data_IF_839664942698
#
_entry.id   IF_839664942698
#
_cell.length_a   1.000
_cell.length_b   1.000
_cell.length_c   1.000
_cell.angle_alpha   90.00
_cell.angle_beta   90.00
_cell.angle_gamma   90.00
#
_symmetry.space_group_name_H-M   'P 1'
#
loop_
_entity.id
_entity.type
_entity.pdbx_description
1 polymer ?
#
# COMPACT_ATOMS: atom_id res chain seq x y z
N UNK A 1 -10.35 -2.10 -27.92
CA UNK A 1 -8.67 -2.65 -27.50
C UNK A 1 -8.78 -2.15 -26.32
N UNK A 2 -7.86 -2.67 -25.07
CA UNK A 2 -7.30 -2.61 -23.63
C UNK A 2 -5.85 -2.17 -23.67
N UNK A 3 -5.20 -2.03 -24.91
CA UNK A 3 -3.86 -1.51 -24.47
C UNK A 3 -3.67 -0.12 -24.02
N UNK A 4 -3.31 0.21 -22.78
CA UNK A 4 -3.14 1.77 -22.35
C UNK A 4 -4.49 1.89 -21.09
N UNK A 5 -5.41 1.07 -21.34
CA UNK A 5 -6.72 1.18 -20.36
C UNK A 5 -5.43 1.03 -18.97
N UNK A 6 -5.76 1.70 -17.97
CA UNK A 6 -5.64 2.11 -16.76
C UNK A 6 -6.23 0.55 -15.85
N UNK A 7 -5.07 -0.25 -15.55
CA UNK A 7 -5.92 -1.22 -14.42
C UNK A 7 -5.76 -1.20 -13.11
N UNK A 8 -5.34 0.12 -12.72
CA UNK A 8 -5.43 0.50 -11.35
C UNK A 8 -6.88 0.96 -11.13
N UNK A 9 -7.30 0.55 -10.24
CA UNK A 9 -8.89 1.28 -9.76
C UNK A 9 -8.17 1.67 -8.34
N UNK A 10 -7.90 3.34 -7.82
CA UNK A 10 -7.60 3.49 -7.06
C UNK A 10 -9.22 4.30 -6.07
N UNK A 11 -9.03 4.19 -5.38
CA UNK A 11 -10.42 4.00 -5.29
C UNK A 11 -10.48 5.46 -3.93
N UNK A 12 -9.19 5.63 -3.49
CA UNK A 12 -8.81 6.50 -2.22
C UNK A 12 -7.58 7.56 -2.61
N UNK A 13 -7.12 7.50 -3.35
CA UNK A 13 -5.57 8.05 -3.54
C UNK A 13 -4.64 8.49 -2.50
N UNK A 14 -3.72 9.00 -2.69
CA UNK A 14 -2.79 9.28 -1.45
C UNK A 14 -3.63 10.08 -0.99
N UNK A 15 -3.74 10.20 0.55
CA UNK A 15 -3.75 10.92 1.90
C UNK A 15 -3.13 10.62 3.10
N UNK A 16 -3.10 12.02 3.89
CA UNK A 16 -2.43 12.36 5.11
C UNK A 16 -3.06 13.14 6.07
N UNK A 17 -2.42 12.32 7.11
CA UNK A 17 -3.38 13.26 8.45
C UNK A 17 -1.88 13.68 9.19
N UNK A 18 -2.26 14.69 9.70
CA UNK A 18 -1.23 15.34 10.65
C UNK A 18 -0.25 16.20 10.17
N UNK A 19 0.81 16.79 10.41
CA UNK A 19 2.09 17.22 9.74
C UNK A 19 2.91 16.23 9.80
N UNK A 20 2.83 16.52 7.75
CA UNK A 20 3.52 15.56 7.27
C UNK A 20 4.89 16.02 6.95
N UNK A 21 5.00 16.81 6.63
CA UNK A 21 5.91 17.98 6.30
C UNK A 21 6.09 18.25 4.79
N UNK A 22 5.07 17.13 4.19
CA UNK A 22 5.00 17.09 2.31
C UNK A 22 3.41 17.11 2.22
N UNK A 23 3.06 17.73 1.17
CA UNK A 23 1.85 17.68 0.60
C UNK A 23 1.41 16.28 0.14
N UNK A 24 0.27 15.87 -0.08
CA UNK A 24 0.01 14.37 -0.46
C UNK A 24 0.79 13.91 -1.84
N UNK A 25 0.68 15.07 -3.17
CA UNK A 25 1.05 14.78 -4.13
C UNK A 25 2.83 14.76 -4.26
N UNK A 26 3.42 14.79 -3.22
CA UNK A 26 5.24 14.56 -2.71
C UNK A 26 5.00 13.02 -2.41
N UNK A 27 4.04 13.12 -1.53
CA UNK A 27 3.99 11.43 -0.64
C UNK A 27 4.28 10.35 -1.87
N UNK A 28 2.92 10.64 -2.92
CA UNK A 28 2.25 9.56 -3.60
C UNK A 28 3.77 9.98 -4.78
N UNK A 29 4.49 10.95 -5.24
CA UNK A 29 5.90 11.20 -6.27
C UNK A 29 6.83 9.74 -5.52
N UNK A 30 6.98 9.97 -4.18
CA UNK A 30 8.22 9.25 -3.36
C UNK A 30 7.83 7.65 -3.40
N UNK A 31 6.47 7.74 -2.91
CA UNK A 31 5.84 6.17 -3.36
C UNK A 31 6.04 5.61 -4.72
N UNK A 32 5.87 6.41 -5.91
CA UNK A 32 5.93 6.23 -7.10
C UNK A 32 7.35 5.35 -7.47
N UNK A 33 8.47 6.39 -6.88
CA UNK A 33 9.50 6.02 -7.06
C UNK A 33 10.59 5.37 -6.20
N UNK A 34 9.63 4.79 -5.32
CA UNK A 34 10.10 3.82 -4.20
C UNK A 34 11.44 4.62 -3.48
N UNK A 35 10.70 5.67 -2.87
CA UNK A 35 11.76 6.31 -2.42
C UNK A 35 11.53 6.54 -0.72
N UNK A 36 12.46 5.21 -0.74
CA UNK A 36 12.06 4.74 1.19
C UNK A 36 12.65 5.80 2.09
N UNK A 37 13.80 6.22 1.75
CA UNK A 37 14.45 7.40 2.69
C UNK A 37 13.52 8.84 2.77
N UNK A 38 12.77 9.21 1.33
CA UNK A 38 11.97 10.30 1.90
C UNK A 38 10.79 9.86 2.70
N UNK A 39 10.19 8.60 2.35
CA UNK A 39 9.20 8.56 3.06
C UNK A 39 9.18 8.31 4.31
N UNK A 40 10.46 7.52 4.74
CA UNK A 40 10.95 7.16 6.32
C UNK A 40 11.16 9.06 6.96
N UNK A 41 11.42 9.69 6.14
CA UNK A 41 11.33 10.98 7.04
C UNK A 41 10.33 12.11 7.14
N UNK A 42 9.01 11.56 6.40
CA UNK A 42 7.77 12.16 6.64
C UNK A 42 6.92 11.59 8.15
N UNK A 43 6.91 12.61 8.42
CA UNK A 43 6.18 13.06 9.52
C UNK A 43 4.61 12.53 9.61
N UNK A 44 3.72 12.04 10.51
CA UNK A 44 2.24 11.69 11.11
C UNK A 44 2.23 10.43 9.95
N UNK A 45 0.91 10.62 9.43
CA UNK A 45 0.25 9.18 9.21
C UNK A 45 0.02 9.38 7.50
N UNK A 46 0.39 8.83 7.06
CA UNK A 46 -0.04 8.36 5.11
C UNK A 46 -0.53 7.37 4.64
N UNK A 47 -1.00 7.35 3.99
CA UNK A 47 -1.26 6.07 2.77
C UNK A 47 -1.12 6.48 1.38
N UNK A 48 -0.50 5.98 0.51
CA UNK A 48 0.00 6.26 -0.83
C UNK A 48 -0.09 5.65 -2.05
N UNK A 49 -0.32 6.04 -2.83
CA UNK A 49 -0.58 5.42 -4.35
C UNK A 49 0.04 5.63 -5.50
N UNK A 50 1.34 4.88 -5.78
CA UNK A 50 2.08 5.63 -6.61
C UNK A 50 2.09 4.43 -7.80
N UNK A 51 2.88 5.13 -9.24
CA UNK A 51 2.32 4.61 -10.23
C UNK A 51 3.43 4.92 -11.07
N UNK A 52 4.73 4.01 -11.69
CA UNK A 52 5.69 4.11 -12.57
C UNK A 52 5.71 3.18 -13.38
N UNK A 53 4.96 3.87 -14.85
CA UNK A 53 4.73 2.78 -15.84
C UNK A 53 3.75 1.82 -15.29
N UNK A 54 4.38 0.46 -15.36
CA UNK A 54 3.23 -0.77 -14.97
C UNK A 54 3.38 -1.40 -13.34
N UNK A 55 4.21 -0.65 -13.07
CA UNK A 55 4.29 -0.99 -11.61
C UNK A 55 3.84 0.00 -10.66
N UNK A 56 3.06 -0.48 -9.85
CA UNK A 56 2.03 0.21 -8.94
C UNK A 56 2.65 0.22 -7.31
N UNK A 57 2.71 1.22 -6.44
CA UNK A 57 3.49 1.16 -5.05
C UNK A 57 2.42 1.44 -3.99
N UNK A 58 2.37 0.87 -3.31
CA UNK A 58 1.05 1.10 -2.40
C UNK A 58 2.54 0.99 -0.48
N UNK A 59 2.25 2.43 0.05
CA UNK A 59 2.80 2.52 0.84
C UNK A 59 2.14 2.93 2.19
N UNK A 60 2.07 2.98 2.96
CA UNK A 60 1.54 3.02 4.41
C UNK A 60 2.36 3.47 5.31
N UNK A 61 1.83 4.19 6.88
CA UNK A 61 2.47 4.67 8.12
C UNK A 61 1.15 3.33 9.07
N UNK A 62 1.17 2.94 9.91
CA UNK A 62 0.87 2.81 11.10
C UNK A 62 -0.77 3.52 11.27
N UNK A 63 -0.75 4.58 11.16
CA UNK A 63 -1.97 5.15 11.48
C UNK A 63 -3.32 5.34 9.98
N UNK A 64 -2.82 4.98 8.98
CA UNK A 64 -4.35 5.24 7.87
C UNK A 64 -3.82 3.87 7.12
N UNK A 65 -5.12 2.86 7.00
CA UNK A 65 -5.02 1.22 6.41
C UNK A 65 -5.17 1.63 5.02
N UNK A 66 -4.72 0.81 4.28
CA UNK A 66 -4.35 0.68 2.89
C UNK A 66 -4.67 -1.19 2.22
N UNK A 67 -5.74 -1.11 1.50
CA UNK A 67 -5.74 -2.95 1.05
C UNK A 67 -6.01 -2.91 -0.83
N UNK A 68 -5.74 -3.53 -1.14
CA UNK A 68 -5.48 -4.03 -2.05
C UNK A 68 -6.27 -5.13 -2.78
N UNK A 69 -6.78 -5.26 -3.45
CA UNK A 69 -7.41 -7.09 -4.12
C UNK A 69 -7.08 -7.18 -5.40
N UNK A 70 -7.08 -8.18 -6.31
CA UNK A 70 -6.89 -8.39 -7.58
C UNK A 70 -7.76 -8.81 -8.23
N UNK A 71 -8.68 -8.29 -8.82
CA UNK A 71 -10.18 -8.31 -9.91
C UNK A 71 -9.62 -9.08 -10.94
N UNK A 72 -10.00 -10.61 -11.18
CA UNK A 72 -9.41 -11.11 -12.66
C UNK A 72 -11.10 -10.67 -13.47
N UNK A 73 -10.48 -9.80 -14.21
CA UNK A 73 -11.23 -9.67 -15.48
C UNK A 73 -10.96 -10.28 -16.36
N UNK A 74 -11.42 -9.71 -17.35
CA UNK A 74 -11.55 -10.38 -19.07
C UNK A 74 -10.59 -10.25 -19.77
N UNK A 75 -10.22 -9.23 -19.45
CA UNK A 75 -8.79 -8.21 -20.13
C UNK A 75 -7.44 -8.32 -19.46
N UNK A 76 -7.47 -8.87 -18.32
CA UNK A 76 -6.15 -8.55 -17.40
C UNK A 76 -6.60 -8.63 -16.23
N UNK A 77 -5.96 -8.72 -15.17
CA UNK A 77 -6.28 -8.07 -13.52
C UNK A 77 -6.72 -6.63 -13.99
N UNK A 78 -7.04 -6.06 -12.56
CA UNK A 78 -7.20 -5.06 -12.15
C UNK A 78 -7.18 -4.91 -10.51
N UNK A 79 -6.28 -4.22 -10.48
CA UNK A 79 -5.63 -3.98 -9.00
C UNK A 79 -6.61 -2.71 -8.45
N UNK A 80 -7.40 -3.15 -7.68
CA UNK A 80 -8.07 -1.99 -6.74
C UNK A 80 -7.85 -1.91 -5.85
N UNK A 81 -7.63 -1.04 -5.33
CA UNK A 81 -7.19 -0.19 -4.12
C UNK A 81 -7.77 0.70 -3.17
N UNK A 82 -7.89 0.21 -1.81
CA UNK A 82 -9.23 0.75 -0.88
C UNK A 82 -8.60 1.19 0.52
N UNK A 83 -9.33 1.77 1.13
CA UNK A 83 -8.81 2.10 2.92
C UNK A 83 -9.54 0.67 3.07
N UNK A 84 -11.12 -0.05 2.88
CA UNK A 84 -11.42 -0.10 3.51
C UNK A 84 -12.04 -1.58 2.39
N UNK A 85 -12.73 -2.88 3.12
CA UNK A 85 -13.00 -4.05 2.14
C UNK A 85 -14.22 -3.49 1.35
N UNK A 86 -14.97 -3.19 2.40
CA UNK A 86 -16.88 -2.53 1.74
C UNK A 86 -16.44 -1.74 0.47
N UNK A 87 -15.31 -1.13 0.26
CA UNK A 87 -15.25 -0.22 -0.72
C UNK A 87 -15.00 -1.24 -1.82
N UNK A 88 -13.90 -2.15 -1.64
CA UNK A 88 -13.52 -3.13 -2.87
C UNK A 88 -14.42 -4.07 -3.30
N UNK A 89 -15.49 -4.57 -2.34
CA UNK A 89 -16.84 -5.19 -1.97
C UNK A 89 -17.49 -4.06 -3.19
N UNK A 90 -18.06 -3.35 -2.95
CA UNK A 90 -18.64 -2.35 -3.89
C UNK A 90 -18.25 -1.83 -5.29
N UNK A 91 -17.16 -1.59 -5.51
CA UNK A 91 -16.61 -1.64 -6.38
C UNK A 91 -16.79 -2.98 -7.53
N UNK A 92 -16.29 -3.97 -7.14
CA UNK A 92 -16.81 -5.42 -7.40
C UNK A 92 -18.36 -5.49 -7.92
N UNK A 93 -19.27 -5.28 -7.02
CA UNK A 93 -20.74 -4.65 -7.29
C UNK A 93 -21.53 -4.57 -8.50
N UNK A 94 -20.90 -3.06 -8.46
CA UNK A 94 -20.88 -2.14 -9.75
C UNK A 94 -20.42 -3.21 -10.89
N UNK A 95 -19.43 -3.57 -10.75
CA UNK A 95 -18.67 -4.47 -11.97
C UNK A 95 -19.28 -5.56 -12.26
N UNK A 96 -20.20 -6.34 -11.30
CA UNK A 96 -20.55 -7.39 -12.05
C UNK A 96 -19.87 -8.60 -11.36
N UNK A 97 -18.93 -8.08 -10.78
CA UNK A 97 -18.14 -9.60 -10.30
C UNK A 97 -18.08 -10.06 -9.22
N UNK A 98 -19.14 -9.47 -8.48
CA UNK A 98 -18.93 -9.85 -7.16
C UNK A 98 -18.93 -10.83 -6.31
N UNK A 99 -18.80 -11.58 -7.37
CA UNK A 99 -19.07 -13.66 -6.92
C UNK A 99 -17.25 -13.57 -7.13
N UNK A 100 -16.17 -13.00 -7.34
CA UNK A 100 -14.84 -12.94 -7.66
C UNK A 100 -14.76 -12.67 -5.92
N UNK A 101 -15.00 -11.45 -4.99
CA UNK A 101 -15.00 -11.13 -4.05
C UNK A 101 -14.93 -11.98 -3.05
N UNK A 102 -13.56 -12.44 -2.40
CA UNK A 102 -13.30 -13.40 -1.53
C UNK A 102 -12.46 -12.10 -0.22
N UNK A 103 -13.32 -12.01 1.04
CA UNK A 103 -12.28 -11.69 1.83
C UNK A 103 -10.93 -11.94 2.22
N UNK A 104 -10.61 -13.26 1.96
CA UNK A 104 -9.57 -14.01 2.38
C UNK A 104 -8.29 -13.47 0.94
N UNK A 105 -8.75 -12.86 0.37
CA UNK A 105 -7.90 -12.41 -1.00
C UNK A 105 -8.04 -10.90 -1.01
N UNK A 106 -8.26 -10.31 0.03
CA UNK A 106 -7.91 -8.94 0.11
C UNK A 106 -6.67 -8.42 1.30
N UNK A 107 -5.82 -8.05 0.63
CA UNK A 107 -4.71 -7.65 1.22
C UNK A 107 -4.44 -6.85 1.83
N UNK A 108 -4.09 -6.25 3.03
CA UNK A 108 -3.49 -5.41 4.20
C UNK A 108 -2.10 -4.98 3.37
N UNK A 109 -1.59 -3.77 3.05
CA UNK A 109 -0.36 -3.21 3.17
C UNK A 109 0.30 -3.13 4.25
N UNK A 110 1.46 -3.84 4.77
CA UNK A 110 2.14 -3.57 6.07
C UNK A 110 2.56 -2.70 6.35
N UNK A 111 2.39 -1.99 7.54
CA UNK A 111 2.92 -0.60 8.09
C UNK A 111 4.49 -0.75 7.73
N UNK A 112 4.98 0.57 7.33
CA UNK A 112 6.29 0.90 6.73
C UNK A 112 7.10 0.34 5.79
N UNK A 113 6.00 -0.17 5.01
CA UNK A 113 6.76 -0.73 3.94
C UNK A 113 6.25 -0.65 2.34
N UNK A 114 6.60 -0.40 1.66
CA UNK A 114 6.20 -0.15 0.00
C UNK A 114 5.66 -1.73 -0.92
N UNK A 115 4.37 -1.57 -1.15
CA UNK A 115 4.08 -2.91 -2.10
C UNK A 115 4.41 -2.17 -3.53
N UNK A 116 5.05 -2.95 -4.18
CA UNK A 116 5.33 -3.35 -5.12
C UNK A 116 4.33 -4.38 -6.04
N UNK A 117 3.76 -3.99 -6.78
CA UNK A 117 2.72 -4.97 -8.01
C UNK A 117 2.85 -4.40 -9.46
N UNK A 118 3.22 -5.40 -10.06
CA UNK A 118 3.34 -5.09 -11.28
C UNK A 118 2.29 -5.71 -12.15
N UNK A 119 1.75 -4.60 -13.32
CA UNK A 119 0.80 -4.97 -13.95
C UNK A 119 0.99 -5.73 -15.20
N UNK A 120 1.44 -7.00 -15.01
CA UNK A 120 2.02 -7.28 -16.13
C UNK A 120 0.76 -8.86 -16.26
N UNK A 121 0.41 -8.70 -17.65
CA UNK A 121 -0.31 -10.04 -18.06
C UNK A 121 -0.88 -11.19 -16.71
N UNK A 122 -1.23 -11.82 -16.88
CA UNK A 122 -2.36 -12.86 -15.50
C UNK A 122 -1.14 -13.79 -15.04
N UNK A 123 -1.31 -14.37 -13.53
CA UNK A 123 -2.60 -14.06 -13.25
C UNK A 123 -2.80 -13.43 -11.77
N UNK A 124 -1.32 -13.51 -11.46
CA UNK A 124 -1.12 -13.42 -9.97
C UNK A 124 0.06 -12.33 -10.12
N UNK A 125 -0.40 -10.96 -9.80
CA UNK A 125 1.30 -10.08 -9.82
C UNK A 125 1.92 -10.75 -8.09
N UNK A 126 3.09 -11.04 -8.02
CA UNK A 126 3.79 -11.53 -6.87
C UNK A 126 4.03 -9.76 -6.19
N UNK A 127 3.38 -9.73 -4.90
CA UNK A 127 3.94 -8.69 -4.23
C UNK A 127 5.52 -8.59 -4.08
N UNK A 128 6.08 -7.69 -4.15
CA UNK A 128 7.42 -7.39 -3.35
C UNK A 128 6.93 -6.31 -2.60
N UNK A 129 8.03 -6.59 -1.58
CA UNK A 129 7.98 -5.88 -0.29
C UNK A 129 9.45 -4.87 0.31
N UNK A 130 9.62 -3.73 0.34
CA UNK A 130 10.66 -2.99 0.93
C UNK A 130 9.76 -2.20 1.96
N UNK A 131 10.74 -2.16 2.96
CA UNK A 131 10.79 -1.56 4.11
C UNK A 131 10.86 -0.41 4.31
N UNK A 132 10.30 0.93 4.38
CA UNK A 132 10.70 2.06 4.18
C UNK A 132 11.22 2.63 5.38
N UNK A 133 10.38 2.22 6.68
CA UNK A 133 10.84 2.40 7.82
C UNK A 133 10.70 1.31 8.74
N UNK A 134 11.85 1.40 10.10
CA UNK A 134 11.67 0.30 11.04
C UNK A 134 11.81 1.40 12.21
N UNK A 135 11.02 1.10 13.40
CA UNK A 135 10.44 1.45 14.88
C UNK A 135 11.59 1.04 15.61
N UNK A 136 12.12 -0.35 15.47
CA UNK A 136 13.06 -1.04 16.21
C UNK A 136 14.36 -0.54 15.87
N UNK A 137 14.70 0.34 14.85
CA UNK A 137 16.06 0.50 14.65
C UNK A 137 16.56 1.36 15.13
N UNK A 138 17.81 1.61 15.58
CA UNK A 138 18.15 3.07 16.30
C UNK A 138 17.65 3.00 17.76
N UNK A 139 16.63 3.92 18.07
CA UNK A 139 16.08 3.99 19.31
C UNK A 139 15.57 2.82 19.95
N UNK A 140 15.18 1.48 19.10
CA UNK A 140 14.26 0.09 19.75
C UNK A 140 15.58 -1.01 20.04
N UNK A 141 16.48 -0.67 19.43
CA UNK A 141 17.72 -1.66 19.59
C UNK A 141 18.52 -0.90 21.37
N UNK A 142 18.51 0.23 21.43
CA UNK A 142 19.31 0.34 22.39
C UNK A 142 18.04 0.43 23.40
N UNK A 143 16.67 0.85 22.98
CA UNK A 143 15.47 0.35 24.51
C UNK A 143 15.84 -1.00 24.25
N UNK A 144 15.47 -2.19 24.20
CA UNK A 144 15.81 -3.21 23.55
C UNK A 144 16.99 -3.89 24.90
N UNK A 145 18.01 -3.18 24.44
CA UNK A 145 19.41 -3.90 25.28
C UNK A 145 19.43 -3.58 26.43
N UNK A 146 19.32 -1.86 26.97
CA UNK A 146 18.91 -1.56 28.28
C UNK A 146 17.87 -1.59 29.09
N UNK A 147 16.54 -1.94 28.44
CA UNK A 147 15.69 -1.99 29.22
C UNK A 147 15.31 -3.36 28.65
N UNK A 148 16.03 -3.90 27.75
CA UNK A 148 15.63 -4.45 26.82
C UNK A 148 14.89 -6.21 27.28
N UNK A 149 15.83 -6.50 28.82
CA UNK A 149 15.12 -7.71 29.73
C UNK A 149 14.11 -7.18 30.02
N UNK A 150 14.05 -5.48 30.22
CA UNK A 150 12.94 -5.25 31.07
C UNK A 150 11.83 -5.29 30.77
N UNK A 151 12.22 -4.38 29.36
CA UNK A 151 10.47 -3.57 28.45
C UNK A 151 10.34 -5.59 27.62
N UNK A 152 11.35 -6.13 26.82
CA UNK A 152 10.99 -7.37 26.47
C UNK A 152 9.82 -7.98 27.45
N UNK A 153 10.51 -8.39 28.13
CA UNK A 153 9.86 -8.93 29.64
C UNK A 153 8.41 -7.80 29.86
N UNK A 154 8.62 -6.60 29.55
CA UNK A 154 7.56 -5.91 30.49
C UNK A 154 6.78 -5.15 28.88
#
# INVERSE_FOLDING_TARGET
MLEGVDRLVDLVGTRSAGLTGAPDAQIAEWTARCDAESLARTDGHFAAVGRDGRTVRLARTIGIPLRYFVAKMYHGPFLVVAHRMDQIFSWCQEQRIAWQFEPAYTRMVPAHYIVELDQVGCPDPSPRYRRFFDPLVGQGSTYLNEAGAAYIAG
#
